data_IF_495493607921
#
_entry.id   IF_495493607921
#
_cell.length_a   1.000
_cell.length_b   1.000
_cell.length_c   1.000
_cell.angle_alpha   90.00
_cell.angle_beta   90.00
_cell.angle_gamma   90.00
#
_symmetry.space_group_name_H-M   'P 1'
#
loop_
_entity.id
_entity.type
_entity.pdbx_description
1 polymer ?
#
# COMPACT_ATOMS: atom_id res chain seq x y z
N UNK A 1 -4.17 -26.04 41.98
CA UNK A 1 -2.61 -26.28 41.41
C UNK A 1 -3.07 -25.21 40.28
N UNK A 2 -2.80 -24.03 39.69
CA UNK A 2 -3.45 -23.38 38.76
C UNK A 2 -1.84 -23.87 38.08
N UNK A 3 -2.15 -24.67 36.85
CA UNK A 3 -1.27 -25.12 35.36
C UNK A 3 -0.59 -24.20 35.09
N UNK A 4 0.23 -24.04 34.42
CA UNK A 4 0.40 -22.34 34.30
C UNK A 4 0.77 -23.02 32.52
N UNK A 5 -0.54 -22.60 31.90
CA UNK A 5 -0.32 -22.19 30.49
C UNK A 5 0.44 -22.19 29.87
N UNK A 6 1.47 -22.66 28.71
CA UNK A 6 2.34 -22.19 27.82
C UNK A 6 2.05 -22.15 26.34
N UNK A 7 2.29 -20.59 25.46
CA UNK A 7 2.34 -20.36 24.33
C UNK A 7 3.30 -20.61 23.44
N UNK A 8 3.85 -21.59 23.35
CA UNK A 8 5.58 -21.26 22.55
C UNK A 8 6.44 -21.12 23.44
N UNK A 9 7.62 -20.57 22.79
CA UNK A 9 8.53 -19.63 23.23
C UNK A 9 7.66 -18.55 23.96
N UNK A 10 8.84 -18.14 25.03
CA UNK A 10 8.30 -16.43 25.94
C UNK A 10 8.49 -15.53 24.95
N UNK A 11 9.03 -15.46 23.60
CA UNK A 11 8.48 -14.37 22.46
C UNK A 11 7.62 -14.96 21.94
N UNK A 12 7.14 -16.10 21.40
CA UNK A 12 6.37 -16.03 20.96
C UNK A 12 4.56 -16.08 21.51
N UNK A 13 4.79 -16.26 22.80
CA UNK A 13 3.72 -15.84 23.64
C UNK A 13 3.65 -14.47 24.24
N UNK A 14 4.88 -13.57 24.01
CA UNK A 14 5.18 -11.84 23.62
C UNK A 14 4.31 -11.96 22.40
N UNK A 15 4.58 -12.02 21.66
CA UNK A 15 4.11 -11.52 20.39
C UNK A 15 2.16 -11.95 19.95
N UNK A 16 2.09 -13.28 20.18
CA UNK A 16 1.03 -13.37 20.45
C UNK A 16 -0.23 -12.94 21.36
N UNK A 17 0.38 -12.63 22.04
CA UNK A 17 -0.55 -10.99 23.05
C UNK A 17 -0.64 -9.68 22.55
N UNK A 18 0.36 -9.57 21.50
CA UNK A 18 0.48 -8.20 20.65
C UNK A 18 -0.74 -8.71 20.15
N UNK A 19 -0.53 -9.49 19.10
CA UNK A 19 -1.24 -9.67 18.07
C UNK A 19 -2.61 -9.95 18.54
N UNK A 20 -3.19 -10.58 19.20
CA UNK A 20 -4.51 -10.74 20.04
C UNK A 20 -4.91 -9.26 20.10
N UNK A 21 -4.50 -8.51 21.24
CA UNK A 21 -4.69 -7.23 21.52
C UNK A 21 -4.92 -6.02 20.13
N UNK A 22 -4.25 -6.30 19.05
CA UNK A 22 -4.36 -5.10 17.84
C UNK A 22 -5.72 -5.74 17.50
N UNK A 23 -5.76 -7.41 17.92
CA UNK A 23 -7.52 -7.67 17.20
C UNK A 23 -8.53 -7.64 17.98
N UNK A 24 -8.60 -6.82 19.16
CA UNK A 24 -9.44 -6.15 20.04
C UNK A 24 -9.64 -7.06 21.33
N UNK A 25 -8.79 -8.22 21.72
CA UNK A 25 -8.87 -9.39 22.47
C UNK A 25 -8.02 -9.04 23.61
N UNK A 26 -8.81 -9.05 25.13
CA UNK A 26 -7.95 -9.02 26.07
C UNK A 26 -7.07 -10.06 26.40
N UNK A 27 -6.83 -10.50 26.29
CA UNK A 27 -5.70 -11.91 26.46
C UNK A 27 -5.48 -13.05 24.84
N UNK A 28 -4.74 -13.82 25.28
CA UNK A 28 -4.35 -14.76 24.66
C UNK A 28 -5.50 -15.94 24.07
N UNK A 29 -6.31 -15.91 25.32
CA UNK A 29 -6.67 -17.22 25.67
C UNK A 29 -7.70 -16.39 24.77
N UNK A 30 -8.51 -15.41 25.03
CA UNK A 30 -9.81 -14.66 24.43
C UNK A 30 -9.68 -14.77 22.67
N UNK A 31 -8.40 -14.27 22.45
CA UNK A 31 -8.07 -14.58 20.82
C UNK A 31 -7.87 -16.04 20.36
N UNK A 32 -7.80 -17.12 21.16
CA UNK A 32 -8.13 -18.07 20.94
C UNK A 32 -9.55 -18.83 20.55
N UNK A 33 -10.10 -18.22 21.57
CA UNK A 33 -11.45 -18.69 21.60
C UNK A 33 -12.19 -18.03 21.03
N UNK A 34 -11.71 -16.53 20.10
CA UNK A 34 -12.26 -15.84 19.00
C UNK A 34 -12.31 -16.64 17.52
N UNK A 35 -11.09 -17.35 17.50
CA UNK A 35 -10.51 -18.35 16.81
C UNK A 35 -10.99 -19.55 16.53
N UNK A 36 -11.97 -20.17 17.52
CA UNK A 36 -12.74 -20.89 17.56
C UNK A 36 -11.80 -22.12 17.70
N UNK A 37 -10.74 -21.98 18.55
CA UNK A 37 -9.47 -22.99 19.26
C UNK A 37 -9.82 -22.77 21.12
N UNK A 38 -11.03 -23.48 21.07
CA UNK A 38 -11.05 -22.97 23.22
C UNK A 38 -10.42 -24.07 23.45
N UNK A 39 -10.32 -25.18 23.11
CA UNK A 39 -8.67 -26.57 23.77
C UNK A 39 -7.71 -26.12 23.93
N UNK A 40 -7.14 -25.04 22.95
CA UNK A 40 -5.55 -24.10 22.69
C UNK A 40 -5.66 -23.41 24.34
N UNK A 41 -7.07 -22.71 24.36
CA UNK A 41 -6.78 -21.53 25.79
C UNK A 41 -6.70 -22.34 27.08
N UNK A 42 -7.21 -23.66 27.11
CA UNK A 42 -6.70 -24.35 28.75
C UNK A 42 -5.69 -25.01 28.29
N UNK A 43 -4.94 -25.79 26.98
CA UNK A 43 -4.19 -27.24 26.85
C UNK A 43 -2.73 -25.96 26.87
N UNK A 44 -3.01 -25.16 25.92
CA UNK A 44 -1.71 -24.21 25.48
C UNK A 44 -1.66 -24.52 24.47
N UNK A 45 -0.05 -24.13 23.92
CA UNK A 45 0.09 -24.06 22.22
C UNK A 45 1.53 -24.69 22.59
N UNK A 46 1.66 -25.62 21.77
CA UNK A 46 3.10 -26.02 21.24
C UNK A 46 4.16 -24.58 20.34
N UNK A 47 5.08 -25.04 20.08
CA UNK A 47 5.63 -24.56 19.14
C UNK A 47 5.63 -24.01 18.01
N UNK A 48 4.97 -25.22 17.37
CA UNK A 48 4.47 -25.17 16.23
C UNK A 48 3.22 -24.30 15.88
N UNK A 49 2.54 -24.90 16.89
CA UNK A 49 0.79 -24.64 16.91
C UNK A 49 1.31 -22.87 17.33
N UNK A 50 1.88 -22.52 17.68
CA UNK A 50 1.88 -21.13 18.47
C UNK A 50 2.63 -20.29 16.91
N UNK A 51 3.63 -20.91 15.97
CA UNK A 51 3.79 -20.24 14.87
C UNK A 51 2.35 -20.08 13.99
N UNK A 52 1.53 -21.32 14.08
CA UNK A 52 0.41 -21.36 12.81
C UNK A 52 -0.95 -20.70 13.24
N UNK A 53 -1.03 -19.89 14.57
CA UNK A 53 -2.21 -19.04 15.53
C UNK A 53 -1.03 -17.78 14.55
N UNK A 54 0.72 -17.66 15.03
CA UNK A 54 0.72 -16.41 15.11
C UNK A 54 0.78 -15.83 13.54
N UNK A 55 0.56 -16.92 12.52
CA UNK A 55 0.40 -16.75 10.70
C UNK A 55 -0.56 -16.19 10.39
N UNK A 56 -1.99 -17.42 10.76
CA UNK A 56 -3.15 -16.80 10.85
C UNK A 56 -3.91 -15.50 11.23
N UNK A 57 -3.36 -15.16 12.64
CA UNK A 57 -3.57 -13.95 12.92
C UNK A 57 -3.19 -12.76 12.37
N UNK A 58 -1.65 -13.04 11.57
CA UNK A 58 -1.14 -11.55 11.03
C UNK A 58 -1.44 -11.86 9.46
N UNK A 59 -2.05 -13.09 9.52
CA UNK A 59 -3.31 -12.89 8.10
C UNK A 59 -4.14 -12.07 8.11
N UNK A 60 -5.12 -12.21 9.11
CA UNK A 60 -6.44 -11.81 9.49
C UNK A 60 -6.42 -9.95 9.65
N UNK A 61 -5.23 -10.23 10.17
CA UNK A 61 -4.74 -8.29 10.63
C UNK A 61 -4.25 -7.74 9.63
N UNK A 62 -3.96 -8.28 8.49
CA UNK A 62 -3.41 -7.35 7.56
C UNK A 62 -4.45 -6.87 6.72
N UNK A 63 -4.28 -5.76 6.51
CA UNK A 63 -5.70 -4.82 5.94
C UNK A 63 -5.83 -5.14 4.34
N UNK A 64 -7.04 -5.55 4.11
CA UNK A 64 -7.18 -6.24 3.01
C UNK A 64 -6.87 -5.11 2.00
N UNK A 65 -5.93 -5.51 1.34
CA UNK A 65 -5.73 -4.98 -0.17
C UNK A 65 -6.56 -4.81 -0.85
N UNK A 66 -8.28 -5.67 -0.84
CA UNK A 66 -9.18 -5.21 -1.59
C UNK A 66 -10.21 -3.88 -1.13
N UNK A 67 -10.16 -3.20 -1.87
CA UNK A 67 -10.59 -2.11 -1.66
C UNK A 67 -12.50 -2.78 -1.22
N UNK A 68 -13.06 -2.23 -0.35
CA UNK A 68 -14.54 -2.32 -0.05
C UNK A 68 -15.23 -2.07 -1.11
N UNK A 69 -16.51 -3.14 -1.11
CA UNK A 69 -16.51 -3.16 -3.00
C UNK A 69 -17.61 -1.96 -3.06
N UNK A 70 -17.84 -0.89 -2.68
CA UNK A 70 -18.34 0.49 -3.06
C UNK A 70 -17.17 1.17 -3.15
N UNK A 71 -15.80 1.15 -2.76
CA UNK A 71 -14.50 2.27 -3.24
C UNK A 71 -14.65 2.07 -4.59
N UNK A 72 -14.38 0.99 -5.37
CA UNK A 72 -13.57 0.97 -6.51
C UNK A 72 -15.22 1.32 -7.49
N UNK A 73 -16.38 1.17 -7.05
CA UNK A 73 -17.57 1.76 -7.66
C UNK A 73 -17.47 3.22 -7.65
N UNK A 74 -17.23 3.74 -6.26
CA UNK A 74 -17.12 5.35 -5.86
C UNK A 74 -15.71 5.48 -7.11
N UNK A 75 -14.76 4.88 -7.24
CA UNK A 75 -13.21 5.12 -8.09
C UNK A 75 -14.13 5.12 -9.23
N UNK A 76 -14.81 4.67 -9.55
CA UNK A 76 -15.40 4.21 -11.26
C UNK A 76 -16.01 5.74 -11.61
N UNK A 77 -17.20 5.78 -10.44
CA UNK A 77 -18.32 6.82 -10.76
C UNK A 77 -17.02 8.36 -10.53
N UNK A 78 -16.51 8.15 -10.15
CA UNK A 78 -15.71 9.90 -9.57
C UNK A 78 -14.66 9.89 -10.80
N UNK A 79 -14.31 8.97 -11.22
CA UNK A 79 -13.58 8.83 -12.95
C UNK A 79 -14.33 9.44 -14.27
N UNK A 80 -15.17 9.13 -13.79
CA UNK A 80 -16.77 9.06 -15.08
C UNK A 80 -17.37 10.60 -14.66
N UNK A 81 -17.22 10.74 -13.54
CA UNK A 81 -16.91 12.51 -13.30
C UNK A 81 -15.87 13.57 -13.33
N UNK A 82 -14.97 12.67 -12.91
CA UNK A 82 -13.63 13.33 -12.75
C UNK A 82 -12.84 13.55 -14.67
N UNK A 83 -13.54 13.32 -15.44
CA UNK A 83 -13.07 13.27 -16.92
C UNK A 83 -13.97 14.81 -17.35
N UNK A 84 -15.25 14.78 -16.55
CA UNK A 84 -16.20 15.87 -17.00
C UNK A 84 -15.31 17.28 -16.10
N UNK A 85 -15.14 17.77 -16.90
CA UNK A 85 -14.94 19.37 -15.93
C UNK A 85 -16.17 20.41 -15.88
N UNK A 86 -16.99 19.56 -15.39
CA UNK A 86 -18.30 20.32 -15.03
C UNK A 86 -18.41 20.84 -13.35
N UNK A 87 -18.75 22.24 -13.18
CA UNK A 87 -18.57 22.86 -11.54
C UNK A 87 -19.80 21.30 -11.09
N UNK A 88 -19.06 21.11 -9.72
CA UNK A 88 -19.59 20.96 -8.68
C UNK A 88 -21.03 21.39 -8.45
N UNK A 89 -22.18 20.59 -7.98
CA UNK A 89 -22.96 21.02 -7.38
C UNK A 89 -22.74 22.01 -6.27
N UNK A 90 -23.27 22.99 -5.84
CA UNK A 90 -23.21 23.98 -5.05
C UNK A 90 -23.68 23.20 -3.15
N UNK A 91 -24.20 22.46 -3.41
CA UNK A 91 -25.16 21.49 -2.95
C UNK A 91 -24.08 20.72 -2.08
N UNK A 92 -23.60 20.26 -2.65
CA UNK A 92 -22.52 19.27 -1.70
C UNK A 92 -21.82 19.48 -0.57
N UNK A 93 -21.78 18.41 0.44
CA UNK A 93 -21.30 18.82 1.58
C UNK A 93 -19.74 18.77 1.71
N UNK A 94 -19.02 19.80 2.33
CA UNK A 94 -17.65 20.05 2.56
C UNK A 94 -16.83 18.96 2.56
N UNK A 95 -16.96 17.63 3.41
CA UNK A 95 -16.37 16.86 3.62
C UNK A 95 -16.66 15.70 2.32
N UNK A 96 -17.53 15.95 1.12
CA UNK A 96 -17.35 15.05 0.22
C UNK A 96 -16.85 15.88 -1.04
N UNK A 97 -17.16 17.53 -0.67
CA UNK A 97 -16.04 18.29 -1.89
C UNK A 97 -14.48 17.75 -1.39
N UNK A 98 -14.53 17.79 -0.50
CA UNK A 98 -12.93 17.11 -0.30
C UNK A 98 -12.56 16.21 -0.57
N UNK A 99 -13.40 15.15 -0.30
CA UNK A 99 -12.74 13.65 -0.90
C UNK A 99 -12.89 13.81 -2.32
N UNK A 100 -13.90 14.08 -2.94
CA UNK A 100 -13.87 14.55 -5.02
C UNK A 100 -12.48 15.38 -5.06
N UNK A 101 -12.32 16.02 -4.34
CA UNK A 101 -11.53 17.35 -5.00
C UNK A 101 -9.90 16.43 -4.82
N UNK A 102 -9.64 15.21 -3.79
CA UNK A 102 -8.80 14.45 -3.61
C UNK A 102 -8.59 13.70 -4.57
N UNK A 103 -9.70 13.08 -4.64
CA UNK A 103 -9.41 11.81 -5.78
C UNK A 103 -9.85 11.85 -7.17
N UNK A 104 -9.91 13.84 -7.93
CA UNK A 104 -9.47 14.09 -8.73
C UNK A 104 -8.59 14.38 -9.05
N UNK A 105 -7.29 14.67 -7.85
CA UNK A 105 -6.16 14.38 -7.75
C UNK A 105 -5.51 13.29 -7.73
N UNK A 106 -6.03 12.24 -7.36
CA UNK A 106 -5.83 10.99 -7.95
C UNK A 106 -5.96 10.62 -9.31
N UNK A 107 -7.38 11.11 -10.00
CA UNK A 107 -7.57 10.17 -11.42
C UNK A 107 -6.57 11.31 -12.32
N UNK A 108 -6.36 11.78 -12.07
CA UNK A 108 -5.11 12.98 -13.32
C UNK A 108 -3.92 12.62 -13.34
N UNK A 109 -3.68 11.47 -12.14
CA UNK A 109 -2.10 10.84 -12.31
C UNK A 109 -2.27 9.30 -13.15
N UNK A 110 -2.89 9.51 -14.54
CA UNK A 110 -2.63 8.43 -15.72
C UNK A 110 -1.04 8.51 -15.66
N UNK A 111 -0.83 7.15 -15.72
CA UNK A 111 0.74 7.13 -16.38
C UNK A 111 1.29 7.76 -17.18
N UNK A 112 1.78 8.40 -17.85
CA UNK A 112 2.71 9.02 -18.80
C UNK A 112 3.34 7.81 -19.12
N UNK A 113 3.36 7.64 -20.25
CA UNK A 113 3.55 6.40 -21.21
C UNK A 113 2.81 4.86 -20.83
N UNK A 114 2.03 4.85 -20.64
CA UNK A 114 0.58 3.86 -20.82
C UNK A 114 0.91 2.81 -22.19
N UNK A 115 1.51 3.74 -23.42
CA UNK A 115 2.12 3.18 -24.77
C UNK A 115 2.97 2.40 -24.20
N UNK A 116 2.88 0.59 -23.75
CA UNK A 116 3.94 -0.49 -23.62
C UNK A 116 5.29 -0.20 -24.05
N UNK A 117 6.25 -0.05 -23.41
CA UNK A 117 7.64 -0.32 -24.55
C UNK A 117 8.29 0.95 -24.92
N UNK A 118 7.55 2.08 -24.70
CA UNK A 118 8.25 3.50 -24.91
C UNK A 118 9.48 3.82 -23.92
N UNK A 119 10.63 4.22 -24.34
CA UNK A 119 11.71 5.02 -23.51
C UNK A 119 10.74 6.05 -22.51
N UNK A 120 11.11 6.45 -20.97
CA UNK A 120 10.72 7.78 -20.39
C UNK A 120 11.29 8.84 -20.40
N UNK A 121 10.31 9.51 -20.97
CA UNK A 121 11.03 11.14 -21.10
C UNK A 121 11.49 11.92 -20.16
N UNK A 122 12.82 12.33 -20.04
CA UNK A 122 13.22 13.39 -19.02
C UNK A 122 12.47 14.39 -18.75
N UNK A 123 11.57 15.02 -19.42
CA UNK A 123 10.70 16.34 -19.41
C UNK A 123 9.56 15.72 -18.04
N UNK A 124 8.85 14.54 -18.88
CA UNK A 124 8.37 14.04 -18.12
C UNK A 124 8.40 13.74 -16.46
N UNK A 125 9.70 13.31 -15.93
CA UNK A 125 10.23 13.23 -14.94
C UNK A 125 10.46 14.50 -14.32
N UNK A 126 11.06 15.41 -14.96
CA UNK A 126 11.12 16.97 -14.50
C UNK A 126 10.03 17.47 -14.00
N UNK A 127 9.19 17.12 -14.79
CA UNK A 127 7.84 17.52 -14.11
C UNK A 127 6.85 17.21 -12.90
N UNK A 128 7.32 15.27 -12.99
CA UNK A 128 6.82 14.58 -12.04
C UNK A 128 7.67 14.95 -10.50
N UNK A 129 9.06 15.03 -10.81
CA UNK A 129 9.61 15.31 -9.76
C UNK A 129 9.80 17.25 -9.27
N UNK A 130 9.43 17.88 -9.96
CA UNK A 130 8.90 18.87 -9.31
C UNK A 130 10.32 19.99 -9.73
N UNK A 131 11.08 19.46 -10.86
CA UNK A 131 11.92 20.02 -11.43
C UNK A 131 13.48 19.15 -11.81
N UNK A 132 14.59 19.73 -12.54
CA UNK A 132 15.58 18.67 -12.36
C UNK A 132 16.61 18.29 -10.81
N UNK A 133 16.16 19.28 -10.15
CA UNK A 133 16.82 18.99 -8.32
C UNK A 133 15.94 17.82 -7.35
N UNK A 134 14.73 17.90 -8.03
CA UNK A 134 14.05 17.01 -7.85
C UNK A 134 14.13 15.08 -8.32
N UNK A 135 14.37 15.04 -9.68
CA UNK A 135 14.68 14.32 -10.33
C UNK A 135 16.24 14.00 -9.78
N UNK A 136 17.46 14.49 -9.50
CA UNK A 136 18.62 13.96 -9.00
C UNK A 136 18.68 13.35 -7.52
N UNK A 137 17.74 14.61 -6.72
CA UNK A 137 17.54 13.85 -5.52
C UNK A 137 16.80 12.12 -5.66
N UNK A 138 15.99 12.17 -6.45
CA UNK A 138 14.98 11.17 -6.37
C UNK A 138 16.05 10.05 -7.13
N UNK A 139 16.47 10.01 -7.82
CA UNK A 139 17.81 8.87 -8.18
C UNK A 139 19.11 8.97 -7.50
N UNK A 140 18.97 9.77 -6.20
CA UNK A 140 20.48 9.74 -5.64
C UNK A 140 22.04 10.48 -7.02
N UNK A 141 21.59 11.09 -7.57
CA UNK A 141 22.58 11.21 -8.34
C UNK A 141 22.62 12.96 -8.46
N UNK A 142 23.70 13.64 -8.67
CA UNK A 142 23.95 14.94 -8.99
C UNK A 142 23.03 15.39 -10.64
N UNK A 143 22.69 16.45 -10.38
CA UNK A 143 22.01 17.66 -11.51
C UNK A 143 22.60 17.14 -12.60
N UNK A 144 23.76 17.91 -12.78
CA UNK A 144 24.53 17.51 -13.86
C UNK A 144 24.46 15.58 -14.33
N UNK A 145 24.63 14.77 -13.84
CA UNK A 145 24.40 13.61 -14.08
C UNK A 145 22.93 13.42 -15.01
N UNK A 146 21.55 14.05 -14.12
CA UNK A 146 20.54 13.89 -14.76
C UNK A 146 20.26 14.76 -15.86
N UNK A 147 20.88 15.77 -15.80
CA UNK A 147 20.75 16.27 -17.38
C UNK A 147 21.60 15.81 -18.56
N UNK A 148 22.46 15.32 -18.28
CA UNK A 148 23.27 14.50 -19.09
C UNK A 148 22.62 13.07 -19.96
N UNK A 149 21.84 12.67 -18.85
CA UNK A 149 20.89 11.25 -19.56
C UNK A 149 20.52 11.82 -21.45
N UNK A 150 20.00 13.17 -21.35
CA UNK A 150 19.59 13.51 -22.40
C UNK A 150 18.20 13.41 -22.59
N UNK A 151 17.30 13.32 -23.63
CA UNK A 151 15.98 13.25 -23.49
C UNK A 151 14.79 12.42 -22.92
N UNK A 152 16.09 11.27 -23.16
CA UNK A 152 15.28 9.94 -22.49
C UNK A 152 15.84 9.35 -21.16
N UNK A 153 14.75 8.54 -20.42
CA UNK A 153 15.66 7.92 -19.07
C UNK A 153 16.89 6.87 -19.27
N UNK A 154 17.62 6.61 -19.73
CA UNK A 154 18.64 5.72 -19.51
C UNK A 154 18.06 3.96 -18.85
N UNK A 155 18.09 3.36 -19.82
CA UNK A 155 16.77 1.96 -19.96
C UNK A 155 17.26 1.48 -18.29
N UNK A 156 18.76 1.50 -18.59
CA UNK A 156 18.69 0.73 -16.83
C UNK A 156 18.26 1.02 -15.76
N UNK A 157 17.86 2.68 -15.72
CA UNK A 157 17.11 3.09 -14.58
C UNK A 157 15.89 3.02 -14.38
N UNK A 158 14.66 2.26 -15.32
CA UNK A 158 13.28 2.78 -15.53
C UNK A 158 12.92 1.67 -14.80
N UNK A 159 13.50 0.82 -14.14
CA UNK A 159 12.43 0.37 -13.21
C UNK A 159 12.78 0.68 -11.69
N UNK A 160 13.90 1.69 -11.75
CA UNK A 160 14.11 2.67 -10.67
C UNK A 160 13.09 3.92 -10.41
N UNK A 161 12.71 4.30 -11.80
CA UNK A 161 12.18 5.10 -12.00
C UNK A 161 10.67 4.70 -11.85
N UNK A 162 10.01 4.14 -12.36
CA UNK A 162 8.95 3.39 -12.04
C UNK A 162 8.43 2.69 -10.44
N UNK A 163 9.67 2.68 -9.25
CA UNK A 163 9.48 2.31 -8.23
C UNK A 163 9.50 3.52 -7.30
N UNK A 164 10.28 4.76 -7.48
CA UNK A 164 10.27 5.94 -7.13
C UNK A 164 9.22 6.62 -7.79
N UNK A 165 8.27 6.78 -8.51
CA UNK A 165 7.29 7.59 -9.02
C UNK A 165 5.73 6.38 -8.77
N UNK A 166 5.88 5.69 -8.08
CA UNK A 166 4.84 4.44 -7.15
C UNK A 166 4.27 4.35 -8.54
N UNK A 167 4.57 4.01 -9.42
CA UNK A 167 3.92 3.13 -10.31
C UNK A 167 3.72 4.51 -11.49
N UNK A 168 3.65 5.64 -11.50
CA UNK A 168 3.28 6.63 -12.67
C UNK A 168 4.19 6.44 -13.27
N UNK A 169 5.13 6.63 -13.51
CA UNK A 169 5.89 5.50 -14.76
C UNK A 169 6.17 4.09 -15.18
N UNK A 170 6.22 3.61 -16.17
CA UNK A 170 6.28 1.97 -16.36
C UNK A 170 7.30 1.87 -16.98
N UNK A 171 8.60 0.62 -16.56
CA UNK A 171 9.55 0.14 -17.29
C UNK A 171 9.14 -0.78 -18.55
N UNK A 172 9.88 -0.43 -19.23
CA UNK A 172 9.74 -0.96 -20.66
C UNK A 172 10.12 -2.94 -20.76
N UNK A 173 8.93 -3.26 -20.86
CA UNK A 173 9.47 -4.93 -20.86
C UNK A 173 10.17 -5.84 -21.84
N UNK A 174 11.22 -6.06 -21.51
CA UNK A 174 12.36 -6.64 -22.38
C UNK A 174 11.69 -7.48 -23.24
N UNK A 175 11.03 -7.46 -24.20
CA UNK A 175 11.09 -8.67 -25.46
C UNK A 175 11.83 -9.39 -25.64
#
# INVERSE_FOLDING_TARGET
MSTVVHFGTPKQAKYLAQLCRRAGHSSIEAGLIALGRPEAAEAGLDVTEASAVIGALEDALKPSLAPPAGLAEACRYLRAQGESKAPLAAELDDDVRWVIERLRGCASRRPQNSKRGKPIAMEALVQHFGGWEGVALAFGVTVSTAKAWGTHLPQARSYEAQVKSDGYFHAPREG
#
